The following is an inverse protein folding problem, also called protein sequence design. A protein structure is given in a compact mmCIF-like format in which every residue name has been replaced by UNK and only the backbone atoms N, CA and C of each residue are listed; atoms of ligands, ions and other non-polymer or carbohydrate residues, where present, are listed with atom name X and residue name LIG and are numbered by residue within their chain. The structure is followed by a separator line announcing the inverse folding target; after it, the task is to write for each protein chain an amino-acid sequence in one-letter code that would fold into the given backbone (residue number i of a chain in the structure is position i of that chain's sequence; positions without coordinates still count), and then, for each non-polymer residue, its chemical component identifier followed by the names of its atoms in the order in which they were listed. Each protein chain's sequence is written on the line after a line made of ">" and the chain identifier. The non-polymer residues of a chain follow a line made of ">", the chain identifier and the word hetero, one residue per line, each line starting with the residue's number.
data_IF_703902923169
#
_entry.id   IF_703902923169
#
_cell.length_a   1.000
_cell.length_b   1.000
_cell.length_c   1.000
_cell.angle_alpha   90.00
_cell.angle_beta   90.00
_cell.angle_gamma   90.00
#
_symmetry.space_group_name_H-M   'P 1'
#
loop_
_entity.id
_entity.type
_entity.pdbx_description
1 polymer ?
#
# COMPACT_ATOMS: atom_id res chain seq x y z
N UNK A 1 -0.59 -9.89 -14.34
CA UNK A 1 0.02 -9.05 -12.97
C UNK A 1 1.19 -9.49 -12.78
N UNK A 2 1.40 -11.28 -12.35
CA UNK A 2 2.54 -11.48 -11.44
C UNK A 2 3.52 -11.60 -12.51
N UNK A 3 3.92 -11.95 -14.02
CA UNK A 3 4.83 -11.73 -14.90
C UNK A 3 5.41 -10.15 -14.84
N UNK A 4 4.51 -9.75 -14.74
CA UNK A 4 4.73 -7.99 -14.91
C UNK A 4 5.74 -7.70 -13.47
N UNK A 5 5.32 -7.37 -12.28
CA UNK A 5 5.77 -7.89 -11.23
C UNK A 5 7.28 -8.52 -11.02
N UNK A 6 7.46 -9.90 -11.64
CA UNK A 6 8.43 -10.21 -11.85
C UNK A 6 9.74 -9.80 -12.64
N UNK A 7 9.27 -8.61 -13.74
CA UNK A 7 10.06 -8.42 -14.73
C UNK A 7 11.43 -7.34 -14.09
N UNK A 8 12.72 -8.02 -14.07
CA UNK A 8 13.69 -6.95 -13.38
C UNK A 8 13.97 -5.98 -13.21
N UNK A 9 12.96 -4.75 -14.58
CA UNK A 9 12.91 -3.71 -14.29
C UNK A 9 12.08 -2.88 -12.93
N UNK A 10 11.18 -3.82 -12.64
CA UNK A 10 10.21 -3.45 -11.35
C UNK A 10 10.90 -3.87 -10.50
N UNK A 11 11.34 -2.44 -10.02
CA UNK A 11 11.97 -2.64 -8.16
C UNK A 11 11.03 -2.22 -7.04
N UNK A 12 10.26 -1.67 -7.50
CA UNK A 12 9.11 -1.18 -6.06
C UNK A 12 7.54 -2.03 -6.49
N UNK A 13 7.01 -2.71 -6.03
CA UNK A 13 5.37 -2.80 -5.90
C UNK A 13 4.86 -1.52 -5.14
N UNK A 14 3.53 -0.67 -5.28
CA UNK A 14 3.02 -0.08 -4.70
C UNK A 14 1.48 -0.67 -4.43
N UNK A 15 1.20 0.08 -3.29
CA UNK A 15 0.08 -0.43 -2.58
C UNK A 15 -0.93 0.91 -2.04
N UNK A 16 -2.01 0.59 -2.78
CA UNK A 16 -3.50 1.65 -2.19
C UNK A 16 -4.18 0.36 -2.13
N UNK A 17 -4.59 -0.27 -1.07
CA UNK A 17 -5.57 -1.11 -0.92
C UNK A 17 -6.85 -1.78 0.20
N UNK A 18 -6.90 -0.10 0.57
CA UNK A 18 -7.73 0.15 2.06
C UNK A 18 -7.52 -0.40 3.20
N UNK A 19 -7.57 0.25 4.37
CA UNK A 19 -7.25 -0.22 5.50
C UNK A 19 -7.33 -1.57 5.97
N UNK A 20 -8.58 -2.09 5.56
CA UNK A 20 -9.32 -3.60 5.43
C UNK A 20 -8.53 -4.26 4.76
N UNK A 21 -7.38 -4.10 3.45
CA UNK A 21 -7.27 -4.77 2.76
C UNK A 21 -6.03 -5.64 3.28
N UNK A 22 -5.69 -5.73 4.10
CA UNK A 22 -4.40 -6.27 4.72
C UNK A 22 -4.72 -8.04 5.46
N UNK A 23 -5.81 -8.23 5.61
CA UNK A 23 -6.45 -9.36 6.41
C UNK A 23 -5.77 -9.57 8.03
N UNK A 24 -5.79 -8.37 8.21
CA UNK A 24 -5.13 -8.18 9.42
C UNK A 24 -6.86 -8.79 10.53
N UNK A 25 -5.82 -9.37 11.80
CA UNK A 25 -7.55 -9.83 12.74
C UNK A 25 -7.43 -8.67 13.76
N UNK A 26 -8.97 -8.11 13.37
CA UNK A 26 -9.16 -6.73 14.08
C UNK A 26 -8.83 -6.76 15.71
N UNK A 27 -8.89 -8.40 16.52
CA UNK A 27 -8.78 -8.48 17.61
C UNK A 27 -6.79 -8.56 18.45
N UNK A 28 -6.53 -9.63 17.49
CA UNK A 28 -5.27 -10.11 17.61
C UNK A 28 -3.80 -8.63 17.15
N UNK A 29 -4.46 -8.40 16.09
CA UNK A 29 -4.09 -7.64 15.24
C UNK A 29 -2.70 -8.24 14.44
N UNK A 30 -2.89 -9.08 14.75
CA UNK A 30 -2.19 -10.18 13.72
C UNK A 30 -2.58 -11.24 12.12
N UNK A 31 -1.51 -10.98 11.20
CA UNK A 31 -2.17 -11.45 9.55
C UNK A 31 -3.17 -13.13 10.55
N UNK A 32 -4.90 -12.78 9.59
CA UNK A 32 -5.56 -13.49 9.76
C UNK A 32 -5.38 -14.76 8.60
N UNK A 33 -5.08 -15.46 9.12
CA UNK A 33 -4.04 -17.28 8.02
C UNK A 33 -5.36 -17.78 7.42
N UNK A 34 -6.39 -17.25 8.79
CA UNK A 34 -8.25 -18.12 8.35
C UNK A 34 -8.99 -17.80 7.58
N UNK A 35 -8.66 -16.50 6.53
CA UNK A 35 -9.31 -16.06 5.77
C UNK A 35 -9.55 -16.60 4.48
N UNK A 36 -10.78 -16.71 3.72
CA UNK A 36 -11.08 -17.58 2.63
C UNK A 36 -10.02 -17.70 1.33
N UNK A 37 -9.87 -16.12 1.44
CA UNK A 37 -8.69 -15.97 0.34
C UNK A 37 -7.14 -16.33 0.31
N UNK A 38 -7.02 -15.81 1.79
CA UNK A 38 -5.85 -16.19 2.53
C UNK A 38 -5.73 -17.95 2.26
N UNK A 39 -6.01 -18.52 2.91
CA UNK A 39 -6.23 -20.40 2.38
C UNK A 39 -6.18 -20.43 1.01
N UNK A 40 -6.95 -19.79 0.40
CA UNK A 40 -7.21 -19.86 -1.34
C UNK A 40 -5.76 -19.57 -1.50
N UNK A 41 -5.10 -18.92 -1.56
CA UNK A 41 -3.70 -18.22 -2.23
C UNK A 41 -2.88 -19.37 -1.32
N UNK A 42 -2.33 -19.41 -0.77
CA UNK A 42 -1.42 -20.70 0.26
C UNK A 42 -1.68 -21.60 -0.94
N UNK A 43 -3.24 -22.49 -0.92
CA UNK A 43 -3.31 -23.75 -1.49
C UNK A 43 -3.06 -23.66 -2.60
N UNK A 44 -3.10 -22.24 -3.61
CA UNK A 44 -2.72 -22.12 -5.11
C UNK A 44 -1.84 -20.73 -5.58
N UNK A 45 -0.91 -21.49 -5.16
CA UNK A 45 0.30 -20.12 -5.52
C UNK A 45 0.67 -19.91 -6.29
N UNK A 46 0.19 -20.36 -7.64
CA UNK A 46 0.27 -19.75 -8.91
C UNK A 46 -0.86 -19.08 -9.43
N UNK A 47 -2.14 -19.29 -8.92
CA UNK A 47 -3.33 -18.33 -9.25
C UNK A 47 -4.16 -17.73 -8.03
N UNK A 48 -3.27 -16.79 -7.66
CA UNK A 48 -3.94 -16.51 -6.31
C UNK A 48 -4.86 -15.02 -6.77
N UNK A 49 -5.67 -14.43 -5.77
CA UNK A 49 -7.07 -14.00 -5.85
C UNK A 49 -6.09 -12.32 -5.18
N UNK A 50 -5.64 -12.77 -4.29
CA UNK A 50 -5.12 -10.92 -3.41
C UNK A 50 -4.14 -10.92 -3.83
N UNK A 51 -3.91 -9.28 -3.83
CA UNK A 51 -2.34 -8.55 -4.45
C UNK A 51 -1.17 -9.30 -3.48
N UNK A 52 -1.61 -9.80 -2.28
CA UNK A 52 -0.60 -10.29 -1.71
C UNK A 52 0.17 -11.71 -1.68
N UNK A 53 -1.00 -12.61 -2.56
CA UNK A 53 -0.51 -13.76 -3.00
C UNK A 53 -0.32 -13.73 -4.48
N UNK A 54 -0.33 -12.61 -5.31
CA UNK A 54 -0.17 -12.25 -6.64
C UNK A 54 1.74 -11.72 -5.91
N UNK A 55 1.94 -10.85 -5.30
CA UNK A 55 3.34 -10.74 -4.57
C UNK A 55 4.31 -11.21 -4.07
N UNK A 56 3.86 -12.24 -3.64
CA UNK A 56 4.01 -13.41 -3.00
C UNK A 56 4.81 -14.59 -4.16
N UNK A 57 3.85 -14.59 -5.01
CA UNK A 57 4.15 -15.38 -6.32
C UNK A 57 5.14 -14.65 -7.59
N UNK A 58 5.07 -13.63 -7.78
CA UNK A 58 6.19 -12.83 -8.18
C UNK A 58 7.62 -12.79 -7.37
N UNK A 59 7.82 -12.89 -6.41
CA UNK A 59 9.10 -13.01 -5.46
C UNK A 59 9.57 -14.38 -5.68
N UNK A 60 8.90 -15.45 -5.89
CA UNK A 60 9.08 -16.65 -5.89
C UNK A 60 9.40 -17.08 -7.44
N UNK A 61 9.10 -16.33 -8.38
CA UNK A 61 9.48 -16.38 -9.48
C UNK A 61 11.00 -15.65 -9.95
N UNK A 62 11.19 -14.53 -9.69
CA UNK A 62 12.42 -13.85 -8.90
C UNK A 62 13.37 -14.43 -8.12
N UNK A 63 13.15 -15.18 -7.24
CA UNK A 63 13.95 -16.47 -6.57
C UNK A 63 15.15 -17.00 -7.36
N UNK A 64 13.62 -17.79 -7.70
CA UNK A 64 14.13 -18.98 -8.67
C UNK A 64 14.72 -18.60 -10.16
N UNK A 65 14.88 -17.44 -10.63
CA UNK A 65 15.56 -17.15 -11.46
C UNK A 65 16.45 -16.02 -11.50
N UNK A 66 16.83 -16.24 -10.14
CA UNK A 66 18.42 -15.10 -9.41
C UNK A 66 17.87 -13.90 -9.99
N UNK A 67 16.74 -13.28 -9.66
CA UNK A 67 16.59 -11.64 -10.20
C UNK A 67 16.52 -10.44 -8.74
N UNK A 68 16.66 -11.44 -7.85
CA UNK A 68 16.78 -10.70 -6.57
C UNK A 68 15.27 -10.17 -6.18
N UNK A 69 15.12 -9.32 -4.96
CA UNK A 69 13.93 -8.95 -4.48
C UNK A 69 13.39 -7.67 -5.10
N UNK A 70 11.88 -7.46 -5.10
CA UNK A 70 12.05 -5.64 -5.42
C UNK A 70 10.95 -4.97 -3.95
N UNK A 71 11.26 -3.72 -3.21
CA UNK A 71 10.70 -3.13 -2.44
C UNK A 71 8.73 -3.24 -2.23
N UNK A 72 8.69 -3.99 -1.28
CA UNK A 72 6.83 -3.29 -1.45
C UNK A 72 6.46 -2.27 -0.54
N UNK A 73 6.09 -1.06 -1.41
CA UNK A 73 5.83 -0.05 -0.60
C UNK A 73 3.91 0.16 -0.39
N UNK A 74 3.84 0.58 1.08
CA UNK A 74 2.64 0.77 1.28
C UNK A 74 2.35 2.08 0.75
N UNK A 75 0.97 2.75 0.76
CA UNK A 75 0.53 3.95 0.24
C UNK A 75 -0.63 3.87 1.46
N UNK A 76 -1.10 2.90 1.99
CA UNK A 76 -2.33 3.09 3.11
C UNK A 76 -1.91 3.89 4.17
N UNK A 77 -3.07 4.45 4.56
CA UNK A 77 -3.25 5.13 6.05
C UNK A 77 -3.21 4.33 6.90
N UNK A 78 -2.37 3.54 7.40
CA UNK A 78 -2.03 2.41 8.88
C UNK A 78 -1.08 2.88 9.49
N UNK A 79 -0.74 3.19 10.74
CA UNK A 79 0.09 3.10 11.02
C UNK A 79 1.06 1.89 11.19
N UNK A 80 2.34 1.92 10.62
CA UNK A 80 3.30 1.12 10.83
C UNK A 80 2.53 0.27 9.48
N UNK A 81 2.43 1.04 8.05
CA UNK A 81 1.78 0.34 6.69
C UNK A 81 2.89 -0.86 6.65
N UNK A 82 4.02 -0.50 6.27
CA UNK A 82 5.04 -1.49 5.70
C UNK A 82 5.39 -2.70 6.64
N UNK A 83 5.33 -2.34 8.05
CA UNK A 83 5.11 -3.61 8.98
C UNK A 83 3.95 -4.58 8.65
N UNK A 84 3.30 -3.87 8.32
CA UNK A 84 1.86 -4.29 8.15
C UNK A 84 1.67 -5.64 6.54
N UNK A 85 2.57 -4.67 5.47
CA UNK A 85 2.48 -5.68 4.62
C UNK A 85 3.32 -5.96 4.64
N UNK A 86 4.55 -6.06 5.27
CA UNK A 86 5.41 -7.45 5.60
C UNK A 86 4.88 -8.58 6.45
N UNK A 87 4.53 -8.75 7.22
CA UNK A 87 3.60 -9.78 8.04
C UNK A 87 2.54 -9.87 7.14
N UNK A 88 2.01 -9.32 6.19
CA UNK A 88 0.64 -10.04 5.22
C UNK A 88 1.62 -10.89 4.26
N UNK A 89 2.70 -10.18 3.53
CA UNK A 89 3.70 -11.00 2.65
C UNK A 89 4.00 -12.20 2.78
N UNK A 90 4.94 -12.16 4.34
CA UNK A 90 5.53 -13.14 4.44
C UNK A 90 5.00 -14.59 5.32
N UNK A 91 3.58 -13.79 6.01
CA UNK A 91 3.13 -14.98 6.55
C UNK A 91 2.05 -15.71 5.70
N UNK A 92 1.95 -15.17 4.62
CA UNK A 92 1.24 -15.55 3.46
C UNK A 92 1.91 -16.91 2.86
N UNK A 93 3.58 -16.19 2.40
CA UNK A 93 4.35 -16.98 1.60
C UNK A 93 5.11 -18.14 3.12
N UNK A 94 4.68 -17.89 3.88
CA UNK A 94 4.86 -19.12 5.18
C UNK A 94 3.59 -20.23 5.34
N UNK A 95 2.96 -19.81 4.71
CA UNK A 95 1.58 -20.75 4.86
C UNK A 95 2.11 -22.16 3.64
N UNK A 96 2.53 -21.23 2.43
CA UNK A 96 2.74 -22.68 0.99
C UNK A 96 4.46 -22.89 0.83
N UNK A 97 5.47 -21.74 1.23
CA UNK A 97 6.60 -22.01 1.27
C UNK A 97 7.41 -21.34 2.16
N UNK A 98 7.73 -22.23 3.52
CA UNK A 98 8.69 -21.60 4.25
C UNK A 98 10.08 -21.14 4.06
N UNK A 99 10.85 -21.69 3.28
CA UNK A 99 11.96 -21.13 2.25
C UNK A 99 11.73 -20.22 1.37
N UNK A 100 10.58 -19.70 0.91
CA UNK A 100 10.23 -18.37 0.28
C UNK A 100 10.00 -17.20 1.16
N UNK A 101 9.28 -17.81 2.46
CA UNK A 101 9.09 -16.40 3.46
C UNK A 101 10.28 -16.26 3.68
N UNK A 102 11.05 -17.16 5.06
CA UNK A 102 12.95 -16.55 4.90
C UNK A 102 13.32 -15.50 3.83
N UNK A 103 13.32 -16.44 2.59
CA UNK A 103 14.30 -15.31 1.57
C UNK A 103 13.74 -13.86 1.39
N UNK A 104 12.09 -13.82 1.28
CA UNK A 104 11.58 -12.59 1.27
C UNK A 104 12.00 -11.72 2.77
N UNK A 105 11.75 -12.23 3.99
CA UNK A 105 11.80 -11.67 4.88
C UNK A 105 13.70 -11.37 4.64
N UNK A 106 14.30 -11.93 4.22
CA UNK A 106 16.10 -11.59 4.47
C UNK A 106 16.24 -10.94 3.16
N UNK A 107 15.51 -10.42 2.40
CA UNK A 107 15.86 -10.07 0.78
C UNK A 107 15.33 -8.93 0.41
N UNK A 108 13.80 -8.80 0.91
CA UNK A 108 13.14 -7.67 0.17
C UNK A 108 12.59 -6.58 1.32
N UNK A 109 12.39 -5.74 0.95
CA UNK A 109 12.09 -4.46 2.11
C UNK A 109 10.55 -3.89 1.86
N UNK A 110 10.22 -3.27 3.47
CA UNK A 110 8.96 -2.93 3.37
C UNK A 110 8.87 -1.76 3.76
N UNK A 111 9.40 -0.58 3.63
CA UNK A 111 9.52 0.92 4.20
C UNK A 111 8.60 1.37 4.53
N UNK A 112 8.12 1.63 5.96
CA UNK A 112 6.97 2.41 6.66
C UNK A 112 7.02 3.83 5.43
N UNK A 113 5.64 4.44 5.32
CA UNK A 113 5.57 5.23 4.40
C UNK A 113 4.33 6.54 5.55
N UNK A 114 4.16 7.49 5.56
CA UNK A 114 3.00 8.76 5.56
C UNK A 114 2.34 8.97 4.41
N UNK A 115 1.10 8.84 3.83
CA UNK A 115 0.50 9.55 3.39
C UNK A 115 -0.23 10.85 3.62
N UNK A 116 -0.49 11.90 2.56
CA UNK A 116 -1.41 12.66 2.72
C UNK A 116 -1.66 13.54 1.46
N UNK A 117 -3.00 13.21 0.87
CA UNK A 117 -3.68 14.61 0.12
C UNK A 117 -5.13 14.49 0.28
N UNK A 118 -6.11 14.95 0.38
CA UNK A 118 -7.22 14.93 0.23
C UNK A 118 -7.45 14.76 -1.76
N UNK A 119 -8.03 13.37 -1.60
CA UNK A 119 -8.96 13.41 -2.74
C UNK A 119 -10.25 12.79 -3.07
N UNK A 120 -10.97 13.45 -3.19
CA UNK A 120 -12.58 13.13 -3.60
C UNK A 120 -12.31 11.77 -4.41
N UNK A 121 -13.52 11.28 -4.97
CA UNK A 121 -13.87 10.31 -5.60
C UNK A 121 -14.26 10.97 -6.78
N UNK A 122 -13.89 10.75 -8.22
CA UNK A 122 -14.25 10.92 -9.30
C UNK A 122 -15.74 11.11 -9.55
N UNK A 123 -16.43 12.00 -9.71
CA UNK A 123 -18.03 12.14 -10.46
C UNK A 123 -18.06 12.78 -11.57
N UNK A 124 -19.48 13.12 -11.56
CA UNK A 124 -19.34 13.83 -12.95
C UNK A 124 -19.20 15.05 -12.86
N UNK A 125 -19.35 15.80 -11.54
CA UNK A 125 -18.51 17.51 -11.54
C UNK A 125 -17.28 17.76 -11.72
N UNK A 126 -16.42 16.13 -11.62
CA UNK A 126 -14.63 16.44 -11.70
C UNK A 126 -14.55 16.04 -13.49
N UNK A 127 -15.49 15.49 -13.84
CA UNK A 127 -15.50 15.10 -15.62
C UNK A 127 -16.12 16.27 -16.14
N UNK A 128 -16.81 16.87 -15.75
CA UNK A 128 -17.48 18.42 -16.03
C UNK A 128 -16.12 19.11 -16.58
N UNK A 129 -15.36 19.60 -15.00
CA UNK A 129 -14.68 20.12 -14.76
C UNK A 129 -13.38 20.37 -15.83
N UNK A 130 -12.95 18.89 -15.91
CA UNK A 130 -12.15 18.53 -17.30
C UNK A 130 -12.34 19.02 -18.05
N UNK A 131 -13.30 19.31 -18.95
CA UNK A 131 -14.20 19.51 -20.16
C UNK A 131 -14.53 20.76 -20.05
N UNK A 132 -14.36 21.72 -19.12
CA UNK A 132 -14.20 22.94 -19.11
C UNK A 132 -12.97 23.61 -19.33
N UNK A 133 -11.70 22.91 -18.94
CA UNK A 133 -10.05 22.86 -19.67
C UNK A 133 -10.02 22.22 -21.12
N UNK A 134 -11.35 21.75 -21.77
CA UNK A 134 -10.88 21.17 -23.09
C UNK A 134 -10.02 20.02 -23.36
N UNK A 135 -10.47 19.32 -22.08
CA UNK A 135 -9.92 18.15 -21.76
C UNK A 135 -10.89 16.73 -21.67
N UNK A 136 -11.17 16.08 -22.30
CA UNK A 136 -12.41 14.83 -22.74
C UNK A 136 -11.04 13.55 -21.94
N UNK A 137 -11.55 13.83 -20.79
CA UNK A 137 -10.48 13.07 -19.65
C UNK A 137 -12.08 12.09 -18.97
N UNK A 138 -11.88 10.64 -18.91
CA UNK A 138 -13.19 9.85 -18.39
C UNK A 138 -12.90 9.57 -16.83
N UNK A 139 -11.52 9.39 -16.33
CA UNK A 139 -11.06 9.55 -14.99
C UNK A 139 -10.40 10.43 -14.28
N UNK A 140 -11.02 11.76 -14.44
CA UNK A 140 -9.69 12.93 -13.80
C UNK A 140 -9.64 12.20 -12.44
N UNK A 141 -8.28 12.88 -12.05
CA UNK A 141 -8.40 13.08 -10.11
C UNK A 141 -8.23 14.21 -9.73
N UNK A 142 -9.20 14.76 -9.04
CA UNK A 142 -9.33 15.71 -8.59
C UNK A 142 -8.74 16.18 -6.91
N UNK A 143 -7.48 17.08 -6.22
CA UNK A 143 -7.15 16.80 -5.38
C UNK A 143 -6.94 18.08 -4.87
N UNK A 144 -6.81 18.40 -3.22
CA UNK A 144 -6.18 19.36 -2.82
C UNK A 144 -4.55 20.20 -3.24
N UNK A 145 -4.54 21.42 -3.07
CA UNK A 145 -3.07 21.71 -3.57
C UNK A 145 -2.04 21.16 -2.66
N UNK A 146 -2.32 20.97 -1.10
CA UNK A 146 -1.25 20.33 -0.10
C UNK A 146 -1.24 18.83 -0.78
N UNK A 147 0.26 18.66 -0.28
CA UNK A 147 0.37 17.25 -0.54
C UNK A 147 1.89 17.00 0.44
N UNK A 148 1.47 15.67 1.26
CA UNK A 148 2.87 15.25 1.85
C UNK A 148 3.40 13.63 1.83
N UNK A 149 4.70 13.76 1.75
CA UNK A 149 4.84 11.99 2.02
C UNK A 149 5.93 11.99 2.24
N UNK A 150 5.86 11.20 3.54
CA UNK A 150 7.19 10.90 3.92
C UNK A 150 7.69 9.58 4.15
N UNK A 151 8.60 8.85 4.16
CA UNK A 151 9.29 7.15 3.89
C UNK A 151 10.37 7.37 4.32
N UNK A 152 10.49 6.10 4.94
CA UNK A 152 11.61 5.37 4.73
C UNK A 152 12.57 5.31 4.78
N UNK A 153 13.85 5.41 4.43
CA UNK A 153 14.64 4.78 3.20
C UNK A 153 14.99 3.37 3.06
N UNK A 154 14.59 2.48 3.46
CA UNK A 154 14.81 1.46 3.31
C UNK A 154 14.01 0.18 1.51
N UNK A 155 15.28 0.25 0.74
CA UNK A 155 14.58 0.18 -0.59
C UNK A 155 15.79 -0.93 -1.06
N UNK A 156 15.26 -2.20 -0.84
CA UNK A 156 16.27 -3.22 -1.62
C UNK A 156 17.14 -3.71 -3.07
N UNK A 157 15.90 -3.22 -4.07
CA UNK A 157 16.57 -2.48 -5.10
C UNK A 157 16.65 -0.70 -6.12
N UNK A 158 16.28 -0.27 -5.02
CA UNK A 158 16.72 1.31 -5.21
C UNK A 158 14.80 2.20 -5.74
N UNK A 159 15.43 3.46 -5.46
CA UNK A 159 14.34 4.20 -5.75
C UNK A 159 14.57 5.49 -6.60
N UNK A 160 13.24 6.12 -6.96
CA UNK A 160 13.31 7.10 -7.76
C UNK A 160 14.17 8.19 -6.34
N UNK A 161 14.48 9.45 -7.21
CA UNK A 161 15.13 10.88 -6.05
C UNK A 161 13.83 11.62 -5.88
N UNK A 162 12.62 11.08 -5.55
CA UNK A 162 11.43 11.78 -4.62
C UNK A 162 11.89 12.49 -4.07
N UNK A 163 12.56 12.63 -3.13
CA UNK A 163 13.28 13.65 -2.53
C UNK A 163 13.17 14.98 -3.39
N UNK A 164 13.51 14.71 -4.36
CA UNK A 164 13.98 16.32 -5.47
C UNK A 164 12.90 16.64 -5.83
N UNK A 165 11.79 16.28 -5.36
CA UNK A 165 10.07 16.27 -5.96
C UNK A 165 8.96 17.05 -4.80
N UNK A 166 9.60 16.77 -3.11
CA UNK A 166 9.09 17.24 -2.18
C UNK A 166 9.08 15.62 -1.17
N UNK A 167 8.66 14.58 -1.55
CA UNK A 167 9.23 13.71 -0.53
C UNK A 167 10.21 13.82 0.64
N UNK A 168 9.78 13.57 2.08
CA UNK A 168 10.81 13.60 2.81
C UNK A 168 11.01 11.73 3.16
N UNK A 169 13.03 11.49 3.07
CA UNK A 169 13.19 10.57 3.78
C UNK A 169 13.00 10.70 5.22
N UNK A 170 13.16 9.20 5.76
CA UNK A 170 12.94 9.77 7.55
C UNK A 170 13.09 8.67 8.24
N UNK A 171 14.45 8.61 9.35
CA UNK A 171 14.10 7.33 10.08
C UNK A 171 13.47 7.06 11.39
N UNK A 172 12.17 8.07 11.56
CA UNK A 172 11.33 8.31 11.94
C UNK A 172 9.91 8.29 11.50
N UNK A 173 9.55 7.87 10.24
CA UNK A 173 8.42 8.02 9.65
C UNK A 173 7.16 7.82 10.95
N UNK A 174 7.16 6.58 11.78
CA UNK A 174 6.10 6.95 12.89
C UNK A 174 5.60 7.76 13.87
N UNK A 175 6.70 8.62 13.51
CA UNK A 175 5.81 10.00 14.30
C UNK A 175 5.66 11.10 13.61
N UNK A 176 5.47 11.06 12.40
CA UNK A 176 5.22 12.03 11.44
C UNK A 176 3.27 11.24 10.63
N UNK A 177 3.44 9.61 11.39
CA UNK A 177 2.11 8.77 11.08
C UNK A 177 1.36 9.42 11.79
N UNK A 178 1.77 9.00 13.69
CA UNK A 178 1.02 9.65 14.49
C UNK A 178 0.28 10.85 14.45
N UNK A 179 1.27 11.84 14.08
CA UNK A 179 0.65 13.52 13.91
C UNK A 179 -0.31 13.48 13.06
N UNK A 180 -0.04 13.13 11.74
CA UNK A 180 -1.34 13.26 10.70
C UNK A 180 -2.76 12.24 11.15
N UNK A 181 -2.70 10.97 11.85
CA UNK A 181 -3.57 10.39 11.79
C UNK A 181 -4.25 10.62 13.15
N UNK A 182 -3.35 11.33 14.43
CA UNK A 182 -4.72 12.04 15.30
C UNK A 182 -4.59 13.75 15.24
N UNK A 183 -4.40 14.14 14.64
CA UNK A 183 -4.33 15.81 13.95
C UNK A 183 -5.39 15.56 12.73
N UNK A 184 -5.30 15.10 11.90
CA UNK A 184 -5.90 15.08 10.57
C UNK A 184 -6.80 14.21 10.22
N UNK A 185 -6.59 13.26 10.25
CA UNK A 185 -7.86 12.19 10.09
C UNK A 185 -8.41 11.89 11.11
N UNK A 186 -8.43 12.27 12.63
CA UNK A 186 -9.28 12.04 13.43
C UNK A 186 -10.18 13.38 13.90
N UNK A 187 -9.34 14.25 13.30
CA UNK A 187 -10.10 15.63 13.13
C UNK A 187 -11.29 15.82 11.90
N UNK A 188 -11.05 14.73 11.15
CA UNK A 188 -12.58 14.52 9.95
C UNK A 188 -13.27 13.76 10.55
N UNK A 189 -12.96 12.44 11.30
CA UNK A 189 -13.85 12.19 11.62
C UNK A 189 -14.95 12.62 12.68
N UNK A 190 -14.07 13.39 13.61
CA UNK A 190 -15.21 14.26 14.15
C UNK A 190 -15.91 15.09 14.36
N UNK A 191 -15.49 15.88 12.91
CA UNK A 191 -16.52 16.75 11.95
C UNK A 191 -17.68 16.09 10.80
N UNK A 192 -17.20 14.95 10.50
CA UNK A 192 -17.98 14.05 9.56
C UNK A 192 -19.45 13.67 10.06
N UNK A 193 -18.47 12.96 11.20
CA UNK A 193 -20.20 12.26 11.97
C UNK A 193 -20.68 13.16 12.85
N UNK A 194 -20.63 14.61 12.83
CA UNK A 194 -21.50 15.28 13.68
C UNK A 194 -22.23 15.75 12.35
N UNK A 195 -21.88 16.36 11.45
CA UNK A 195 -22.08 16.79 9.90
C UNK A 195 -23.18 15.83 9.97
N UNK A 196 -22.87 14.49 9.61
CA UNK A 196 -24.19 12.92 8.87
C UNK A 196 -25.47 13.60 10.31
N UNK A 197 -24.76 13.61 11.09
CA UNK A 197 -26.18 13.55 12.15
C UNK A 197 -26.88 15.03 12.07
N UNK A 198 -26.12 16.36 11.72
CA UNK A 198 -26.85 17.39 11.67
C UNK A 198 -27.52 17.73 10.02
N UNK A 199 -27.51 16.53 9.00
CA UNK A 199 -27.99 16.96 7.89
C UNK A 199 -27.12 17.38 6.66
N UNK A 200 -25.80 17.91 7.55
CA UNK A 200 -24.58 18.95 6.90
C UNK A 200 -23.80 17.74 5.58
N UNK A 201 -24.02 17.91 4.26
CA UNK A 201 -23.29 18.07 3.04
C UNK A 201 -22.54 18.77 2.80
#
# INVERSE_FOLDING_TARGET
>A
LIRAMADPVIRIVGLTVTESGYYIDPVSKGFDATHADIVHDAAHPETPRTAFGAIVAALRLRRDTGQGPFTGLSCDNLQGNGDILRQAVVSLARMSDPALADWIEANASFPNSMVDCIAPATGPAEIAQAREFGVNDAAPVTHEAFRQWVIEDDFCAGRPDWDQVGATFSDDVHAYEKMKIRILNAGHQVLANVGEVLGIE
#
